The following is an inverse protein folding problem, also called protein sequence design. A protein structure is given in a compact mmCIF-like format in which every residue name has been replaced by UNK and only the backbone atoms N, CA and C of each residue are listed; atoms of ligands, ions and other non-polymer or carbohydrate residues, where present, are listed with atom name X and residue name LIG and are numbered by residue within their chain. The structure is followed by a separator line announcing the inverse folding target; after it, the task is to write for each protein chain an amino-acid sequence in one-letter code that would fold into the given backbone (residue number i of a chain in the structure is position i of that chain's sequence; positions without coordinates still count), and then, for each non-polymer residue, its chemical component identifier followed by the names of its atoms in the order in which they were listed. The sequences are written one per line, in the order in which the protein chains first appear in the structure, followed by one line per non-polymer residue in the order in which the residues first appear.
data_IF_338865256781
#
_entry.id   IF_338865256781
#
_cell.length_a   1.000
_cell.length_b   1.000
_cell.length_c   1.000
_cell.angle_alpha   90.00
_cell.angle_beta   90.00
_cell.angle_gamma   90.00
#
_symmetry.space_group_name_H-M   'P 1'
#
loop_
_entity.id
_entity.type
_entity.pdbx_description
1 polymer ?
#
# COMPACT_ATOMS: atom_id res chain seq x y z
N UNK A 1 -17.39 -16.75 -3.45
CA UNK A 1 -16.79 -15.15 -3.51
C UNK A 1 -16.10 -15.46 -4.94
N UNK A 2 -16.50 -14.53 -6.23
CA UNK A 2 -15.75 -14.35 -7.15
C UNK A 2 -14.44 -14.42 -6.91
N UNK A 3 -13.64 -15.28 -7.79
CA UNK A 3 -12.17 -15.14 -8.19
C UNK A 3 -11.93 -13.75 -8.46
N UNK A 4 -10.87 -13.41 -7.50
CA UNK A 4 -9.92 -12.02 -7.79
C UNK A 4 -9.29 -12.07 -8.92
N UNK A 5 -9.34 -11.77 -9.88
CA UNK A 5 -8.24 -11.60 -11.42
C UNK A 5 -7.00 -11.17 -10.18
N UNK A 6 -5.90 -12.38 -10.18
CA UNK A 6 -4.21 -11.63 -9.75
C UNK A 6 -3.84 -10.50 -10.53
N UNK A 7 -4.63 -10.58 -11.91
CA UNK A 7 -3.78 -8.92 -12.64
C UNK A 7 -4.37 -7.81 -12.23
N UNK A 8 -5.87 -7.96 -11.39
CA UNK A 8 -6.09 -6.54 -11.15
C UNK A 8 -5.37 -6.51 -9.97
N UNK A 9 -5.26 -6.93 -8.84
CA UNK A 9 -4.28 -6.67 -7.61
C UNK A 9 -2.87 -6.67 -8.13
N UNK A 10 -2.37 -7.16 -8.84
CA UNK A 10 -0.92 -6.92 -9.88
C UNK A 10 -0.87 -5.04 -9.92
N UNK A 11 -2.44 -4.48 -10.85
CA UNK A 11 -2.32 -3.41 -11.00
C UNK A 11 -2.35 -2.72 -10.01
N UNK A 12 -3.45 -2.79 -9.02
CA UNK A 12 -3.41 -1.74 -7.84
C UNK A 12 -1.93 -1.67 -7.07
N UNK A 13 -1.56 -2.88 -6.94
CA UNK A 13 0.30 -2.47 -6.28
C UNK A 13 1.10 -1.61 -6.96
N UNK A 14 1.07 -1.95 -8.63
CA UNK A 14 1.48 -0.99 -9.21
C UNK A 14 1.02 0.79 -9.06
N UNK A 15 -0.34 0.82 -9.26
CA UNK A 15 -0.52 1.82 -9.36
C UNK A 15 -0.32 2.89 -7.91
N UNK A 16 -0.54 2.07 -6.64
CA UNK A 16 -0.30 2.69 -5.64
C UNK A 16 1.26 2.77 -5.80
N UNK A 17 2.46 1.96 -5.78
CA UNK A 17 3.80 2.46 -6.39
C UNK A 17 3.67 3.53 -6.71
N UNK A 18 2.91 3.61 -7.86
CA UNK A 18 3.54 4.54 -8.65
C UNK A 18 3.08 6.21 -8.29
N UNK A 19 1.91 6.55 -7.88
CA UNK A 19 1.86 7.51 -6.55
C UNK A 19 2.25 7.94 -6.07
N UNK A 20 2.94 6.54 -5.07
CA UNK A 20 4.27 7.10 -4.42
C UNK A 20 5.24 7.36 -4.68
N UNK A 21 5.76 6.72 -5.97
CA UNK A 21 7.23 7.64 -6.44
C UNK A 21 7.02 9.08 -6.52
N UNK A 22 5.84 9.29 -7.41
CA UNK A 22 5.94 10.88 -8.00
C UNK A 22 5.34 11.61 -6.50
N UNK A 23 4.70 11.43 -5.38
CA UNK A 23 4.46 12.04 -4.45
C UNK A 23 5.92 12.11 -3.49
N UNK A 24 6.48 11.40 -3.29
CA UNK A 24 7.74 11.43 -3.17
C UNK A 24 8.95 11.66 -3.15
N UNK A 25 8.57 12.03 -5.20
CA UNK A 25 9.63 12.53 -5.63
C UNK A 25 9.34 13.93 -5.82
N UNK A 26 8.28 14.73 -6.03
CA UNK A 26 7.70 15.85 -5.53
C UNK A 26 8.10 16.67 -4.18
N UNK A 27 7.84 15.49 -3.14
CA UNK A 27 7.76 16.16 -1.98
C UNK A 27 9.48 16.45 -1.35
N UNK A 28 10.37 15.29 -2.24
CA UNK A 28 12.23 15.78 -1.67
C UNK A 28 12.42 17.03 -2.40
N UNK A 29 12.07 17.68 -3.80
CA UNK A 29 12.14 18.38 -4.29
C UNK A 29 11.71 19.85 -3.84
N UNK A 30 10.66 19.60 -2.65
CA UNK A 30 10.39 21.03 -2.10
C UNK A 30 10.65 21.01 -0.81
N UNK A 31 11.89 20.48 -0.20
CA UNK A 31 12.72 20.35 0.48
C UNK A 31 11.91 19.22 2.05
N UNK A 32 10.97 18.89 1.84
CA UNK A 32 10.74 18.10 2.61
C UNK A 32 11.55 16.28 2.61
N UNK A 33 12.89 16.01 3.27
CA UNK A 33 13.16 14.78 2.54
C UNK A 33 13.14 13.94 3.67
N UNK A 34 12.28 14.08 4.68
CA UNK A 34 11.45 12.96 5.36
C UNK A 34 10.65 12.05 5.17
N UNK A 35 9.36 13.27 4.83
CA UNK A 35 8.47 12.53 4.32
C UNK A 35 8.51 12.08 2.59
N UNK A 36 9.64 12.64 1.97
CA UNK A 36 9.30 11.86 0.85
C UNK A 36 10.23 10.72 0.73
N UNK A 37 11.43 10.63 1.49
CA UNK A 37 12.27 9.59 1.59
C UNK A 37 11.12 8.48 2.29
N UNK A 38 10.33 8.49 2.89
CA UNK A 38 9.51 7.61 3.72
C UNK A 38 8.70 7.24 2.49
N UNK A 39 7.84 7.78 1.22
CA UNK A 39 7.15 7.57 0.52
C UNK A 39 7.54 6.72 -0.42
N UNK A 40 8.93 7.49 -0.77
CA UNK A 40 9.99 6.18 -1.62
C UNK A 40 10.31 5.17 -1.05
N UNK A 41 10.21 5.14 -0.27
CA UNK A 41 11.22 3.93 0.59
C UNK A 41 10.05 2.88 0.74
N UNK A 42 8.75 3.05 1.07
CA UNK A 42 6.91 2.48 1.01
C UNK A 42 7.24 2.06 -0.39
N UNK A 43 7.44 2.71 -1.63
CA UNK A 43 7.11 2.45 -2.93
C UNK A 43 8.06 1.03 -3.10
N UNK A 44 8.81 1.56 -3.48
CA UNK A 44 10.28 0.49 -3.14
C UNK A 44 9.89 -1.02 -2.53
N UNK A 45 9.50 -0.66 -1.23
CA UNK A 45 8.91 -1.94 -1.01
C UNK A 45 7.57 -2.79 -1.12
N UNK A 46 6.63 -2.16 -1.57
CA UNK A 46 5.56 -2.15 -2.27
C UNK A 46 6.47 -3.45 -3.66
N UNK A 47 6.99 -2.36 -4.15
CA UNK A 47 7.40 -2.90 -5.97
C UNK A 47 8.18 -4.21 -5.62
N UNK A 48 9.40 -4.08 -4.66
CA UNK A 48 10.14 -5.32 -3.97
C UNK A 48 9.19 -6.76 -3.87
N UNK A 49 7.94 -6.65 -2.44
CA UNK A 49 7.10 -7.76 -2.28
C UNK A 49 6.64 -8.26 -3.68
N UNK A 50 5.67 -7.35 -4.79
CA UNK A 50 5.67 -7.56 -5.95
C UNK A 50 6.13 -8.47 -6.61
N UNK A 51 7.60 -8.13 -6.79
CA UNK A 51 8.87 -8.69 -7.66
C UNK A 51 9.10 -10.31 -6.80
N UNK A 52 8.89 -9.68 -5.49
CA UNK A 52 9.72 -11.67 -4.89
C UNK A 52 8.42 -12.21 -5.13
N UNK A 53 7.09 -11.87 -5.10
CA UNK A 53 5.90 -12.42 -5.08
C UNK A 53 6.12 -13.46 -6.33
N UNK A 54 6.27 -12.85 -7.84
CA UNK A 54 6.62 -13.89 -9.41
C UNK A 54 8.10 -14.26 -8.91
N UNK A 55 9.01 -13.92 -8.84
CA UNK A 55 10.43 -14.62 -8.33
C UNK A 55 10.34 -15.91 -7.94
N UNK A 56 9.89 -15.47 -6.28
CA UNK A 56 9.94 -16.99 -5.17
C UNK A 56 9.19 -17.41 -5.41
N UNK A 57 8.21 -17.62 -6.10
CA UNK A 57 6.31 -18.85 -5.51
C UNK A 57 6.42 -18.75 -4.36
N UNK A 58 6.31 -17.73 -3.61
CA UNK A 58 6.13 -17.09 -2.19
C UNK A 58 4.67 -17.70 -2.10
N UNK A 59 3.87 -17.84 -1.10
CA UNK A 59 2.72 -18.08 -1.04
C UNK A 59 2.18 -16.83 -1.13
N UNK A 60 1.31 -17.16 -2.25
CA UNK A 60 0.45 -15.82 -2.69
C UNK A 60 -0.23 -15.22 -1.33
N UNK A 61 -0.76 -16.08 -0.60
CA UNK A 61 -2.01 -15.21 0.12
C UNK A 61 -1.03 -14.70 1.33
N UNK A 62 -0.07 -14.63 2.04
CA UNK A 62 1.09 -14.19 2.81
C UNK A 62 1.55 -12.61 2.11
N UNK A 63 1.86 -12.99 0.93
CA UNK A 63 2.61 -11.76 0.64
C UNK A 63 1.57 -10.47 0.01
N UNK A 64 0.33 -10.97 -0.37
CA UNK A 64 -0.59 -10.19 -0.54
C UNK A 64 -1.02 -9.41 0.97
N UNK A 65 -1.43 -10.39 2.36
CA UNK A 65 -1.60 -9.80 3.47
C UNK A 65 -0.43 -8.78 4.06
N UNK A 66 0.47 -8.86 4.02
CA UNK A 66 1.43 -8.13 4.26
C UNK A 66 1.67 -6.53 3.15
N UNK A 67 1.17 -7.00 1.51
CA UNK A 67 1.06 -6.10 0.92
C UNK A 67 0.00 -5.32 1.20
N UNK A 68 -1.24 -5.58 1.43
CA UNK A 68 -2.16 -4.44 1.83
C UNK A 68 -2.12 -4.08 3.36
N UNK A 69 -1.42 -4.95 4.23
CA UNK A 69 -0.80 -4.15 5.49
C UNK A 69 -0.27 -2.79 5.02
N UNK A 70 1.22 -2.92 3.95
CA UNK A 70 2.11 -1.93 3.83
C UNK A 70 1.66 -0.98 2.92
N UNK A 71 0.45 -1.36 1.94
CA UNK A 71 -0.27 -0.21 1.46
C UNK A 71 -1.03 0.89 2.25
N UNK A 72 -1.90 0.07 3.29
CA UNK A 72 -2.44 0.81 4.55
C UNK A 72 -2.01 1.80 5.06
N UNK A 73 -0.56 1.88 5.48
CA UNK A 73 0.63 2.38 6.31
C UNK A 73 1.12 3.52 5.11
N UNK A 74 0.84 2.77 4.03
CA UNK A 74 1.78 4.44 2.96
C UNK A 74 0.54 5.40 2.76
N UNK A 75 -0.49 4.87 2.43
CA UNK A 75 -1.89 5.14 2.15
C UNK A 75 -2.61 6.49 3.79
N UNK A 76 -1.96 6.07 4.94
CA UNK A 76 -2.40 6.59 5.87
C UNK A 76 -1.11 7.78 5.85
N UNK A 77 -0.07 7.61 5.84
CA UNK A 77 1.45 8.42 5.47
C UNK A 77 0.31 9.61 4.28
N UNK A 78 0.29 9.31 3.30
CA UNK A 78 0.19 10.22 2.40
C UNK A 78 -0.86 10.87 2.71
N UNK A 79 -1.97 9.96 3.43
CA UNK A 79 -3.52 11.01 3.84
C UNK A 79 -2.95 12.17 4.91
N UNK A 80 -2.09 11.95 5.92
CA UNK A 80 -1.22 13.03 6.73
C UNK A 80 -0.73 14.16 5.68
N UNK A 81 0.11 13.84 5.08
CA UNK A 81 0.90 14.14 3.94
C UNK A 81 -0.12 15.38 3.28
N UNK A 82 -0.97 15.23 2.72
CA UNK A 82 -2.26 15.95 1.90
C UNK A 82 -2.90 16.43 3.30
N UNK A 83 -2.90 16.67 4.43
CA UNK A 83 -3.87 16.74 5.56
C UNK A 83 -2.82 17.91 5.89
N UNK A 84 -1.48 18.14 5.78
CA UNK A 84 -0.13 19.30 5.89
C UNK A 84 -0.34 19.89 5.04
N UNK A 85 -0.57 19.48 3.68
CA UNK A 85 -0.74 20.06 2.24
C UNK A 85 -1.67 21.40 2.69
N UNK A 86 -2.75 21.25 3.67
CA UNK A 86 -4.07 22.11 3.14
C UNK A 86 -5.04 21.42 2.40
N UNK A 87 -4.90 20.48 1.79
CA UNK A 87 -5.78 19.84 0.71
C UNK A 87 -7.35 19.10 1.60
N UNK A 88 -8.13 19.74 0.98
CA UNK A 88 -9.59 19.37 1.93
C UNK A 88 -10.06 18.16 1.65
N UNK A 89 -9.91 17.75 0.51
CA UNK A 89 -10.99 16.35 0.17
C UNK A 89 -9.84 14.99 -0.04
N UNK A 90 -8.21 15.07 -0.64
CA UNK A 90 -7.88 13.85 -0.64
C UNK A 90 -7.24 13.26 0.74
N UNK A 91 -7.02 13.71 1.68
CA UNK A 91 -6.87 13.41 3.23
C UNK A 91 -7.96 12.13 3.77
N UNK A 92 -8.79 13.23 3.31
CA UNK A 92 -10.48 11.67 3.56
C UNK A 92 -10.76 10.62 2.61
N UNK A 93 -10.06 10.53 1.15
CA UNK A 93 -9.42 9.93 0.40
C UNK A 93 -9.02 8.68 0.55
N UNK A 94 -7.61 9.03 0.79
CA UNK A 94 -6.50 7.97 1.36
C UNK A 94 -6.78 7.37 2.63
N UNK A 95 -6.93 8.26 3.50
CA UNK A 95 -7.45 7.52 4.48
C UNK A 95 -8.76 6.51 4.81
N UNK A 96 -9.56 6.72 3.83
CA UNK A 96 -10.50 6.01 4.12
C UNK A 96 -10.21 4.57 3.05
N UNK A 97 -9.68 5.09 2.05
CA UNK A 97 -8.42 3.66 1.12
C UNK A 97 -7.79 2.99 2.48
N UNK A 98 -6.99 3.80 3.23
CA UNK A 98 -6.66 3.37 4.05
C UNK A 98 -6.48 2.48 4.78
N UNK A 99 -8.00 2.71 5.75
CA UNK A 99 -8.83 2.02 6.42
C UNK A 99 -9.40 0.64 6.00
N UNK A 100 -9.65 1.20 4.45
CA UNK A 100 -10.16 -0.59 3.97
C UNK A 100 -9.36 -1.60 4.01
N UNK A 101 -8.12 -0.80 3.41
CA UNK A 101 -6.93 -1.99 3.29
C UNK A 101 -6.41 -2.52 4.13
N UNK A 102 -6.63 -2.08 5.78
CA UNK A 102 -6.13 -2.43 6.84
C UNK A 102 -7.28 -3.67 7.20
N UNK A 103 -8.43 -3.36 7.22
CA UNK A 103 -9.85 -4.26 7.52
C UNK A 103 -9.17 -5.46 6.44
N UNK A 104 -9.15 -5.54 5.63
CA UNK A 104 -9.07 -6.05 4.74
C UNK A 104 -8.09 -7.48 4.86
N UNK A 105 -7.21 -6.61 5.20
CA UNK A 105 -5.49 -7.14 5.78
C UNK A 105 -5.78 -7.87 6.80
N UNK A 106 -6.50 -7.46 8.11
CA UNK A 106 -6.65 -7.58 9.16
C UNK A 106 -7.68 -9.44 9.26
N UNK A 107 -8.97 -8.97 8.51
CA UNK A 107 -9.99 -10.00 7.66
C UNK A 107 -9.25 -11.25 7.31
N UNK A 108 -8.26 -11.17 6.60
CA UNK A 108 -7.40 -12.05 5.72
C UNK A 108 -6.74 -12.70 6.99
N UNK A 109 -6.05 -12.30 7.87
CA UNK A 109 -4.89 -12.81 8.89
C UNK A 109 -5.58 -13.68 9.53
N UNK A 110 -7.18 -13.37 10.04
CA UNK A 110 -8.04 -14.07 10.95
C UNK A 110 -8.70 -15.36 10.38
N UNK A 111 -9.22 -15.47 9.04
CA UNK A 111 -9.05 -16.11 8.12
C UNK A 111 -8.48 -17.28 8.17
N UNK A 112 -6.68 -16.76 7.93
CA UNK A 112 -5.90 -17.75 7.74
C UNK A 112 -5.62 -18.18 9.25
N UNK A 113 -6.05 -17.99 9.62
CA UNK A 113 -5.70 -18.40 11.26
C UNK A 113 -6.59 -19.33 11.47
N UNK A 114 -8.25 -19.22 11.47
CA UNK A 114 -8.84 -20.41 11.35
C UNK A 114 -8.97 -21.57 10.32
N UNK A 115 -8.34 -21.47 9.31
CA UNK A 115 -8.43 -22.54 8.59
C UNK A 115 -6.43 -23.67 8.96
N UNK A 116 -6.15 -23.07 9.91
CA UNK A 116 -4.76 -23.63 10.51
C UNK A 116 -4.92 -24.47 11.71
N UNK A 117 -6.50 -24.23 12.63
CA UNK A 117 -7.01 -24.73 12.99
C UNK A 117 -7.54 -25.81 12.86
#
# INVERSE_FOLDING_TARGET
MKAHSPRLELFLHLLTALVLLLKGADKISHSHFISGSLLLLLAFMILALVFLEKRLHLSHIRVKQICFLVESLALSIISIVFFQEGRHYLPYVFGACALTYLIVAIVSFAKAKEAAH
#
